data_IF_911051184180
#
_entry.id   IF_911051184180
#
_cell.length_a   1.000
_cell.length_b   1.000
_cell.length_c   1.000
_cell.angle_alpha   90.00
_cell.angle_beta   90.00
_cell.angle_gamma   90.00
#
_symmetry.space_group_name_H-M   'P 1'
#
loop_
_entity.id
_entity.type
_entity.pdbx_description
1 polymer ?
#
# COMPACT_ATOMS: atom_id res chain seq x y z
N UNK A 1 13.64 13.28 -19.22
CA UNK A 1 13.37 12.26 -18.64
C UNK A 1 12.62 11.37 -19.12
N UNK A 2 11.98 9.44 -18.83
CA UNK A 2 11.45 9.11 -19.42
C UNK A 2 10.23 8.96 -18.61
N UNK A 3 9.25 9.29 -18.42
CA UNK A 3 7.74 8.96 -17.92
C UNK A 3 7.59 7.88 -17.72
N UNK A 4 7.38 7.55 -16.51
CA UNK A 4 7.03 6.52 -15.78
C UNK A 4 5.68 5.84 -16.46
N UNK A 5 5.63 4.48 -16.88
CA UNK A 5 4.54 3.94 -17.15
C UNK A 5 3.88 3.66 -15.80
N UNK A 6 4.16 4.24 -14.77
CA UNK A 6 3.66 3.70 -13.64
C UNK A 6 3.43 4.87 -12.67
N UNK A 7 2.20 4.82 -11.79
CA UNK A 7 2.32 6.11 -10.52
C UNK A 7 1.61 5.49 -9.84
N UNK A 8 2.60 6.31 -7.87
CA UNK A 8 1.98 5.51 -6.77
C UNK A 8 0.32 6.15 -6.30
N UNK A 9 -0.05 5.32 -5.89
CA UNK A 9 -1.21 5.84 -5.02
C UNK A 9 -0.90 5.09 -3.18
N UNK A 10 -1.37 6.40 -2.35
CA UNK A 10 -0.37 6.35 -1.14
C UNK A 10 -1.67 6.25 -0.22
N UNK A 11 -2.38 5.55 0.63
CA UNK A 11 -2.94 6.19 1.78
C UNK A 11 -2.52 6.76 2.89
N UNK A 12 -3.24 7.48 4.04
CA UNK A 12 -2.61 8.60 4.68
C UNK A 12 -3.83 8.69 5.69
N UNK A 13 -3.43 8.93 7.24
CA UNK A 13 -3.93 9.35 7.76
C UNK A 13 -2.97 9.68 9.26
N UNK A 14 -2.55 11.15 9.74
CA UNK A 14 -1.67 11.19 10.68
C UNK A 14 0.14 10.76 10.58
N UNK A 15 0.53 10.57 9.23
CA UNK A 15 1.85 10.04 8.81
C UNK A 15 2.82 10.67 8.15
N UNK A 16 2.71 11.95 9.50
CA UNK A 16 3.94 12.52 9.42
C UNK A 16 5.32 12.21 9.73
N UNK A 17 5.48 11.26 10.29
CA UNK A 17 6.52 10.33 10.42
C UNK A 17 7.32 9.34 9.70
N UNK A 18 6.28 8.72 8.43
CA UNK A 18 6.61 8.14 7.92
C UNK A 18 6.77 8.40 6.44
N UNK A 19 5.44 9.30 5.95
CA UNK A 19 5.43 9.77 4.31
C UNK A 19 6.77 10.53 4.00
N UNK A 20 7.47 11.25 4.58
CA UNK A 20 8.36 11.45 3.98
C UNK A 20 9.55 10.45 3.83
N UNK A 21 9.51 9.15 4.47
CA UNK A 21 10.63 8.45 4.10
C UNK A 21 10.06 7.31 2.76
N UNK A 22 8.87 7.26 2.89
CA UNK A 22 8.06 6.70 1.22
C UNK A 22 8.34 7.52 0.29
N UNK A 23 7.93 8.81 0.60
CA UNK A 23 8.32 9.79 -0.52
C UNK A 23 9.50 10.09 -1.25
N UNK A 24 10.44 9.95 0.11
CA UNK A 24 12.21 10.28 -0.69
C UNK A 24 12.50 8.80 -0.96
N UNK A 25 11.94 7.67 -0.81
CA UNK A 25 12.58 6.57 -1.40
C UNK A 25 12.04 6.46 -3.19
N UNK A 26 10.98 7.09 -3.47
CA UNK A 26 10.21 6.81 -4.84
C UNK A 26 10.01 8.10 -5.79
N UNK A 27 11.24 9.28 -4.61
CA UNK A 27 10.63 10.39 -5.69
C UNK A 27 11.67 10.75 -6.86
N UNK A 28 12.68 10.28 -6.76
CA UNK A 28 13.77 10.03 -8.34
C UNK A 28 13.28 9.26 -9.39
N UNK A 29 11.90 8.35 -9.32
CA UNK A 29 11.24 7.80 -9.85
C UNK A 29 10.65 8.70 -10.66
N UNK A 30 10.01 9.61 -10.57
CA UNK A 30 9.73 10.68 -11.42
C UNK A 30 8.23 10.51 -11.31
N UNK A 31 7.57 9.80 -11.33
CA UNK A 31 5.87 9.23 -11.35
C UNK A 31 5.38 9.94 -10.59
N UNK A 32 3.97 9.64 -11.20
CA UNK A 32 2.80 10.80 -10.29
C UNK A 32 2.37 10.36 -9.43
N UNK A 33 2.49 10.67 -7.75
CA UNK A 33 2.19 10.44 -6.77
C UNK A 33 0.50 10.97 -6.62
N UNK A 34 -0.19 10.02 -6.11
CA UNK A 34 -1.56 10.41 -5.64
C UNK A 34 -1.57 10.01 -4.07
N UNK A 35 -2.45 10.75 -3.14
CA UNK A 35 -2.77 10.57 -1.73
C UNK A 35 -4.24 10.66 -1.42
N UNK A 36 -4.61 9.69 -1.11
CA UNK A 36 -5.78 9.65 -0.40
C UNK A 36 -5.82 9.81 1.21
N UNK A 37 -5.49 10.71 1.59
CA UNK A 37 -6.16 10.97 3.12
C UNK A 37 -7.29 11.17 4.11
N UNK A 38 -7.22 10.27 5.02
CA UNK A 38 -8.73 10.31 5.94
C UNK A 38 -8.69 11.07 6.78
N UNK A 39 -8.51 12.12 6.51
CA UNK A 39 -8.52 13.35 7.71
C UNK A 39 -7.30 13.89 8.50
N UNK A 40 -6.68 13.36 8.19
CA UNK A 40 -4.77 14.26 8.93
C UNK A 40 -5.15 15.57 9.80
N UNK A 41 -4.66 15.42 11.19
CA UNK A 41 -4.23 16.96 11.80
C UNK A 41 -2.93 17.15 11.86
N UNK A 42 -1.82 16.37 11.70
CA UNK A 42 -0.24 16.62 11.90
C UNK A 42 -0.04 17.17 10.17
N UNK A 43 1.35 17.25 9.96
CA UNK A 43 1.87 17.61 9.20
C UNK A 43 1.74 16.81 7.99
N UNK A 44 1.29 15.88 8.06
CA UNK A 44 1.01 14.66 6.53
C UNK A 44 0.59 15.80 5.32
N UNK A 45 0.00 16.10 5.23
CA UNK A 45 -0.81 17.04 4.00
C UNK A 45 0.48 18.52 3.71
N UNK A 46 0.84 18.55 4.43
CA UNK A 46 2.26 19.64 4.64
C UNK A 46 3.40 19.32 3.75
N UNK A 47 3.85 17.71 4.67
CA UNK A 47 4.52 16.57 3.48
C UNK A 47 4.11 16.54 2.08
N UNK A 48 2.79 16.05 1.71
CA UNK A 48 2.62 15.64 0.70
C UNK A 48 2.71 16.66 -0.15
N UNK A 49 2.48 18.42 -0.14
CA UNK A 49 2.50 18.92 -0.90
C UNK A 49 3.98 19.73 -1.58
N UNK A 50 4.90 18.87 -0.69
CA UNK A 50 6.43 19.11 -0.75
C UNK A 50 6.62 18.57 -2.29
N UNK A 51 6.32 17.02 -2.35
CA UNK A 51 6.43 16.32 -3.27
C UNK A 51 5.42 16.44 -4.58
N UNK A 52 4.68 17.60 -4.59
CA UNK A 52 3.63 17.92 -5.63
C UNK A 52 2.78 16.64 -6.03
N UNK A 53 2.80 15.62 -5.35
CA UNK A 53 1.46 14.70 -4.92
C UNK A 53 -0.09 15.31 -5.11
N UNK A 54 -1.20 14.72 -6.33
CA UNK A 54 -1.94 15.00 -6.26
C UNK A 54 -2.86 14.51 -4.98
N UNK A 55 -3.43 15.02 -4.04
CA UNK A 55 -4.18 14.95 -3.00
C UNK A 55 -5.96 15.23 -2.87
N UNK A 56 -6.38 13.87 -2.11
CA UNK A 56 -8.00 14.35 -2.19
C UNK A 56 -8.17 13.54 -0.46
N UNK A 57 -9.11 13.89 -0.19
CA UNK A 57 -9.36 13.53 1.29
C UNK A 57 -10.69 12.54 1.42
N UNK A 58 -10.85 11.57 2.21
CA UNK A 58 -12.35 11.10 2.00
C UNK A 58 -12.19 10.16 3.71
N UNK A 59 -13.22 10.50 4.10
CA UNK A 59 -13.08 9.90 5.51
C UNK A 59 -13.52 8.45 5.43
N UNK A 60 -12.40 7.62 6.32
CA UNK A 60 -11.99 6.37 6.84
C UNK A 60 -13.25 5.52 7.25
N UNK A 61 -13.84 4.45 6.52
CA UNK A 61 -14.62 3.68 7.14
C UNK A 61 -13.98 2.44 7.50
N UNK A 62 -13.14 1.47 6.43
CA UNK A 62 -12.46 0.75 6.42
C UNK A 62 -11.52 0.38 5.24
N UNK A 63 -10.44 -0.23 5.41
CA UNK A 63 -9.17 0.14 4.16
C UNK A 63 -10.09 -0.51 3.34
N UNK A 64 -10.44 -1.37 3.01
CA UNK A 64 -10.65 -1.90 1.52
C UNK A 64 -11.43 -0.51 0.79
N UNK A 65 -12.58 -0.27 1.43
CA UNK A 65 -13.55 1.26 0.95
C UNK A 65 -12.34 2.29 0.77
N UNK A 66 -11.58 2.56 1.32
CA UNK A 66 -10.40 3.46 1.41
C UNK A 66 -9.89 3.63 -0.08
N UNK A 67 -9.42 1.94 -0.59
CA UNK A 67 -8.86 1.62 -1.62
C UNK A 67 -9.52 1.24 -2.89
N UNK A 68 -10.84 0.95 -2.48
CA UNK A 68 -11.95 1.35 -3.39
C UNK A 68 -12.34 2.94 -4.40
N UNK A 69 -11.96 3.87 -2.86
CA UNK A 69 -12.70 5.02 -3.20
C UNK A 69 -11.42 5.83 -4.16
N UNK A 70 -9.95 5.36 -3.42
CA UNK A 70 -9.02 5.65 -3.98
C UNK A 70 -8.51 5.49 -5.81
N UNK A 71 -8.85 4.26 -5.96
CA UNK A 71 -8.59 3.49 -7.10
C UNK A 71 -9.62 4.57 -8.33
N UNK A 72 -10.94 4.25 -7.70
CA UNK A 72 -12.11 4.91 -8.77
C UNK A 72 -12.14 6.58 -8.99
N UNK A 73 -11.85 7.06 -7.77
CA UNK A 73 -11.56 8.86 -7.95
C UNK A 73 -10.54 9.90 -8.60
N UNK A 74 -9.21 9.20 -8.10
CA UNK A 74 -8.17 9.89 -9.13
C UNK A 74 -8.07 9.02 -10.47
N UNK A 75 -7.69 9.91 -11.63
CA UNK A 75 -7.91 10.44 -12.85
C UNK A 75 -6.41 9.52 -12.92
N UNK A 76 -5.98 8.64 -13.03
CA UNK A 76 -4.68 7.95 -13.46
C UNK A 76 -4.71 7.78 -14.99
N UNK A 77 -3.73 8.39 -15.25
CA UNK A 77 -3.43 8.24 -16.97
C UNK A 77 -1.85 7.63 -17.22
N UNK A 78 -1.63 6.88 -16.06
CA UNK A 78 -0.51 5.77 -16.55
C UNK A 78 -0.73 4.12 -16.69
N UNK A 79 -0.38 3.56 -17.44
CA UNK A 79 -0.47 2.15 -17.19
C UNK A 79 -0.60 1.36 -16.35
N UNK A 80 0.23 1.38 -14.93
CA UNK A 80 0.43 0.79 -14.07
C UNK A 80 -0.24 1.77 -12.72
N UNK A 81 -0.72 0.62 -11.63
CA UNK A 81 -0.86 1.56 -10.41
C UNK A 81 -0.05 0.78 -9.35
N UNK A 82 0.82 1.92 -8.63
CA UNK A 82 1.27 0.37 -7.51
C UNK A 82 0.59 1.29 -6.15
N UNK A 83 0.32 0.46 -5.48
CA UNK A 83 -0.69 0.46 -3.94
C UNK A 83 0.37 0.76 -2.62
N UNK A 84 0.65 1.92 -2.25
CA UNK A 84 1.20 1.93 -1.00
C UNK A 84 0.84 2.15 0.34
N UNK A 85 1.14 1.75 1.29
CA UNK A 85 0.84 2.35 2.73
C UNK A 85 2.10 3.34 3.01
N UNK A 86 1.52 4.46 3.92
CA UNK A 86 2.43 5.28 4.16
C UNK A 86 4.11 5.15 5.16
N UNK A 87 3.61 3.80 5.84
CA UNK A 87 4.88 3.07 6.70
C UNK A 87 5.63 2.13 5.88
N UNK A 88 5.55 1.84 4.00
CA UNK A 88 6.07 1.33 3.51
C UNK A 88 7.70 2.28 2.78
N UNK A 89 8.59 1.38 2.82
CA UNK A 89 9.99 2.17 1.91
C UNK A 89 9.88 1.22 0.92
N UNK A 90 10.59 1.60 -0.40
CA UNK A 90 11.10 0.96 -1.61
C UNK A 90 12.69 0.61 -1.11
N UNK A 91 13.03 -0.26 -1.33
CA UNK A 91 14.59 -0.76 -1.37
C UNK A 91 15.28 -0.18 -2.31
N UNK A 92 16.56 0.19 -2.60
CA UNK A 92 17.30 0.35 -3.54
C UNK A 92 16.96 -0.38 -4.61
N UNK A 93 16.83 -1.98 -4.45
CA UNK A 93 17.03 -3.10 -5.17
C UNK A 93 15.11 -2.72 -5.80
N UNK A 94 14.34 -2.79 -5.31
CA UNK A 94 13.24 -2.54 -5.86
C UNK A 94 13.08 -1.13 -6.38
N UNK A 95 13.39 -0.06 -6.05
CA UNK A 95 13.72 1.17 -6.70
C UNK A 95 14.55 0.94 -8.28
N UNK A 96 15.77 0.25 -8.20
CA UNK A 96 16.21 -0.16 -10.04
C UNK A 96 15.16 -0.45 -10.45
N UNK A 97 14.78 -1.99 -9.72
CA UNK A 97 13.53 -2.70 -10.68
C UNK A 97 12.60 -1.56 -11.08
N UNK A 98 11.62 -0.83 -10.66
CA UNK A 98 10.86 0.16 -11.14
C UNK A 98 11.55 1.24 -11.97
N UNK A 99 12.61 1.80 -12.01
CA UNK A 99 13.34 2.37 -12.71
C UNK A 99 13.99 2.08 -13.78
N UNK A 100 14.51 0.44 -13.90
CA UNK A 100 14.14 -0.17 -15.19
C UNK A 100 12.93 -0.69 -15.78
N UNK A 101 11.72 -0.70 -15.20
CA UNK A 101 10.69 -0.58 -15.94
C UNK A 101 10.61 -0.48 -17.22
N UNK A 102 10.16 -1.79 -18.13
CA UNK A 102 9.08 -1.72 -19.11
C UNK A 102 8.15 -2.37 -19.57
N UNK A 103 6.45 -1.66 -19.76
CA UNK A 103 5.69 -1.97 -19.83
C UNK A 103 5.22 -3.39 -20.89
N UNK A 104 5.95 -3.30 -21.72
CA UNK A 104 6.30 -3.79 -22.69
C UNK A 104 6.83 -5.54 -22.66
N UNK A 105 7.37 -5.87 -21.45
CA UNK A 105 8.04 -7.01 -21.10
C UNK A 105 7.12 -7.55 -20.17
N UNK A 106 6.09 -6.92 -19.30
CA UNK A 106 5.15 -7.59 -19.32
C UNK A 106 3.74 -7.66 -19.69
N UNK A 107 3.84 -7.80 -21.25
CA UNK A 107 2.33 -8.10 -21.95
C UNK A 107 1.97 -9.43 -21.68
N UNK A 108 0.74 -9.35 -21.21
CA UNK A 108 -0.41 -10.14 -20.36
C UNK A 108 -0.59 -10.40 -19.11
N UNK A 109 0.66 -9.58 -18.34
CA UNK A 109 0.60 -9.75 -17.05
C UNK A 109 -0.54 -8.62 -16.82
N UNK A 110 -1.41 -8.56 -15.75
CA UNK A 110 -2.09 -7.63 -15.16
C UNK A 110 -1.94 -7.54 -13.86
N UNK A 111 -0.83 -8.00 -13.01
CA UNK A 111 -0.43 -8.04 -11.49
C UNK A 111 1.13 -8.39 -11.32
N UNK A 112 1.62 -7.05 -10.78
CA UNK A 112 3.16 -8.05 -10.06
C UNK A 112 3.36 -7.73 -8.73
N UNK A 113 3.51 -9.06 -7.82
CA UNK A 113 3.35 -9.04 -6.61
C UNK A 113 4.85 -8.92 -5.76
N UNK A 114 4.89 -8.02 -4.68
CA UNK A 114 6.38 -7.53 -4.29
C UNK A 114 6.65 -8.26 -3.00
N UNK A 115 8.13 -8.52 -2.71
CA UNK A 115 7.96 -9.16 -1.57
C UNK A 115 8.17 -7.69 -0.16
N UNK A 116 7.84 -8.08 0.35
CA UNK A 116 8.23 -7.62 2.14
C UNK A 116 8.81 -8.10 2.96
N UNK A 117 9.39 -6.95 3.50
CA UNK A 117 10.06 -7.44 5.00
C UNK A 117 9.31 -6.54 6.21
N UNK A 118 8.90 -7.06 7.03
CA UNK A 118 8.46 -6.16 8.07
C UNK A 118 9.71 -6.05 9.21
N UNK A 119 9.53 -5.07 9.64
CA UNK A 119 10.60 -4.91 10.65
C UNK A 119 9.34 -4.08 12.11
N UNK A 120 10.29 -4.39 13.36
CA UNK A 120 9.45 -4.40 14.59
C UNK A 120 10.50 -3.69 15.16
N UNK A 121 10.47 -2.72 16.14
CA UNK A 121 11.89 -1.86 16.77
C UNK A 121 12.92 -1.77 16.10
N UNK A 122 12.87 -1.54 14.49
CA UNK A 122 14.53 -1.63 14.01
C UNK A 122 15.04 -2.69 13.81
N UNK A 123 14.06 -4.11 14.25
CA UNK A 123 14.53 -5.72 14.05
C UNK A 123 13.60 -6.07 13.22
N UNK A 124 14.27 -7.13 12.07
CA UNK A 124 13.79 -7.60 11.03
C UNK A 124 13.31 -8.83 11.17
N UNK A 125 11.99 -9.16 11.46
CA UNK A 125 11.11 -10.10 11.63
C UNK A 125 11.33 -11.42 9.98
N UNK A 126 11.98 -12.33 10.62
CA UNK A 126 12.44 -13.03 9.48
C UNK A 126 11.90 -14.47 9.24
N UNK A 127 11.20 -14.70 10.58
CA UNK A 127 10.01 -16.17 10.91
C UNK A 127 8.85 -15.79 11.42
N UNK A 128 8.09 -16.72 11.93
CA UNK A 128 6.52 -17.15 11.55
C UNK A 128 5.59 -16.70 10.43
N UNK A 129 6.23 -16.87 9.16
CA UNK A 129 5.50 -16.65 8.10
C UNK A 129 5.59 -14.76 7.33
N UNK A 130 6.61 -14.76 8.28
CA UNK A 130 6.37 -13.03 7.95
C UNK A 130 8.07 -12.86 6.86
N UNK A 131 8.65 -13.58 5.98
CA UNK A 131 9.38 -13.73 5.11
C UNK A 131 9.66 -15.17 4.62
N UNK A 132 9.64 -15.49 3.18
CA UNK A 132 9.12 -14.22 2.24
C UNK A 132 7.37 -13.80 2.35
N UNK A 133 7.19 -12.79 2.33
CA UNK A 133 5.85 -12.24 1.80
C UNK A 133 5.47 -11.29 0.87
N UNK A 134 4.63 -12.14 -0.44
CA UNK A 134 4.50 -11.35 -1.26
C UNK A 134 3.17 -10.63 -1.02
N UNK A 135 2.98 -9.34 -1.94
CA UNK A 135 1.81 -8.64 -1.94
C UNK A 135 1.65 -8.29 -2.93
N UNK A 136 0.63 -8.34 -3.81
CA UNK A 136 0.36 -7.64 -4.86
C UNK A 136 0.28 -6.15 -4.64
N UNK A 137 1.12 -5.46 -5.54
CA UNK A 137 1.15 -4.25 -4.96
C UNK A 137 1.17 -3.44 -6.27
N UNK A 138 1.82 -4.08 -7.69
CA UNK A 138 1.45 -3.08 -9.14
C UNK A 138 0.09 -3.83 -10.19
N UNK A 139 -0.37 -3.00 -10.15
CA UNK A 139 -0.72 -3.95 -11.48
C UNK A 139 -1.65 -3.06 -12.38
N UNK A 140 -1.82 -3.38 -13.76
CA UNK A 140 -2.63 -2.42 -14.60
C UNK A 140 -3.74 -1.70 -14.17
N UNK A 141 -4.35 -0.13 -14.54
CA UNK A 141 -4.53 0.61 -14.06
C UNK A 141 -6.15 0.62 -14.55
N UNK A 142 -7.00 0.05 -13.78
CA UNK A 142 -8.36 0.69 -14.24
C UNK A 142 -9.01 -1.29 -14.19
N UNK A 143 -7.41 -2.69 -13.96
CA UNK A 143 -8.20 -3.80 -13.54
C UNK A 143 -8.03 -4.50 -12.60
N UNK A 144 -7.20 -3.61 -11.98
CA UNK A 144 -7.28 -3.58 -10.15
C UNK A 144 -8.41 -3.20 -9.44
N UNK A 145 -8.53 -3.73 -8.32
CA UNK A 145 -9.72 -3.86 -7.72
C UNK A 145 -9.35 -3.96 -5.96
N UNK A 146 -10.06 -3.01 -5.17
CA UNK A 146 -9.48 -3.96 -3.91
C UNK A 146 -10.70 -4.76 -3.33
N UNK A 147 -10.40 -5.85 -2.61
CA UNK A 147 -11.50 -6.93 -1.67
C UNK A 147 -12.53 -5.96 -1.30
N UNK A 148 -13.57 -6.14 -1.08
CA UNK A 148 -14.42 -5.36 -0.13
C UNK A 148 -15.52 -6.54 0.49
N UNK A 149 -14.83 -7.82 -0.04
CA UNK A 149 -15.32 -8.86 1.64
C UNK A 149 -14.23 -8.79 2.37
N UNK A 150 -13.39 -8.04 2.66
CA UNK A 150 -12.30 -7.90 4.00
C UNK A 150 -12.36 -6.96 4.41
N UNK A 151 -12.45 -6.95 5.95
CA UNK A 151 -12.85 -5.86 6.78
C UNK A 151 -11.23 -5.38 7.28
N UNK A 152 -9.91 -5.74 7.61
CA UNK A 152 -9.29 -5.68 8.57
C UNK A 152 -7.79 -5.21 7.58
N UNK A 153 -7.64 -6.09 6.32
CA UNK A 153 -6.91 -6.25 5.69
C UNK A 153 -7.59 -6.11 4.58
N UNK A 154 -6.55 -5.29 3.64
CA UNK A 154 -6.81 -5.03 2.59
C UNK A 154 -6.18 -5.96 1.40
N UNK A 155 -6.74 -6.42 0.06
CA UNK A 155 -5.90 -6.94 -0.84
C UNK A 155 -6.30 -6.46 -1.82
N UNK A 156 -5.36 -6.22 -3.12
CA UNK A 156 -5.48 -5.58 -4.35
C UNK A 156 -6.07 -7.25 -5.37
N UNK A 157 -7.24 -7.26 -6.03
CA UNK A 157 -7.20 -8.37 -6.69
C UNK A 157 -6.35 -7.94 -8.33
N UNK A 158 -6.49 -9.01 -9.19
CA UNK A 158 -6.48 -9.00 -10.90
C UNK A 158 -7.21 -9.78 -11.29
N UNK A 159 -7.85 -10.30 -12.35
CA UNK A 159 -7.91 -11.10 -13.27
C UNK A 159 -6.59 -11.52 -13.75
N UNK A 160 -6.46 -12.66 -14.20
CA UNK A 160 -5.68 -12.83 -15.30
C UNK A 160 -3.90 -13.27 -15.17
N UNK A 161 -3.18 -12.87 -15.91
CA UNK A 161 -1.62 -13.75 -15.54
C UNK A 161 -1.11 -12.68 -14.06
N UNK A 162 -0.39 -13.13 -13.50
CA UNK A 162 0.47 -12.42 -12.35
C UNK A 162 2.08 -12.51 -12.60
N UNK A 163 2.41 -11.78 -12.13
CA UNK A 163 4.38 -12.13 -11.73
C UNK A 163 4.49 -12.18 -10.52
N UNK A 164 5.68 -12.16 -10.34
CA UNK A 164 6.15 -12.18 -8.66
C UNK A 164 7.66 -11.74 -9.01
N UNK A 165 7.95 -10.02 -8.31
CA UNK A 165 9.27 -9.65 -8.01
C UNK A 165 10.02 -10.10 -6.72
N UNK A 166 11.03 -11.69 -6.81
CA UNK A 166 11.93 -11.84 -5.76
C UNK A 166 12.48 -11.46 -5.09
N UNK A 167 13.21 -10.32 -6.07
CA UNK A 167 14.50 -9.49 -5.74
C UNK A 167 13.55 -8.18 -5.16
N UNK A 168 14.13 -7.12 -4.71
CA UNK A 168 13.68 -6.11 -4.24
C UNK A 168 12.59 -6.59 -3.25
N UNK A 169 12.12 -5.09 -2.25
CA UNK A 169 11.70 -5.49 -1.23
C UNK A 169 10.94 -4.04 -0.86
N UNK A 170 9.71 -3.84 -0.43
CA UNK A 170 9.30 -3.27 0.38
C UNK A 170 9.52 -3.53 1.88
N UNK A 171 10.43 -2.05 2.00
CA UNK A 171 9.96 -2.56 4.08
C UNK A 171 9.33 -1.85 4.48
N UNK A 172 8.42 -2.48 5.42
CA UNK A 172 7.43 -1.77 6.12
C UNK A 172 7.59 -1.76 7.63
N UNK A 173 7.84 -0.73 8.02
CA UNK A 173 8.14 -0.31 9.87
C UNK A 173 7.26 0.61 10.44
N UNK A 174 6.12 0.59 10.81
CA UNK A 174 5.57 1.20 11.36
C UNK A 174 6.24 1.39 13.15
N UNK A 175 7.25 2.79 12.32
CA UNK A 175 7.99 3.67 14.13
C UNK A 175 6.98 4.04 14.90
N UNK A 176 5.43 4.40 14.88
CA UNK A 176 4.56 4.78 16.09
C UNK A 176 4.04 3.13 17.14
N UNK A 177 4.59 2.02 16.36
CA UNK A 177 4.94 0.92 17.03
C UNK A 177 5.97 0.84 18.11
N UNK A 178 6.75 1.77 17.84
CA UNK A 178 7.73 1.93 18.81
C UNK A 178 7.28 1.60 20.35
N UNK A 179 6.20 3.22 20.40
CA UNK A 179 5.79 2.95 21.56
C UNK A 179 4.53 1.70 21.83
N UNK A 180 4.95 0.76 22.44
CA UNK A 180 4.41 -0.26 23.35
C UNK A 180 3.06 -0.17 23.43
N UNK A 181 2.80 0.74 24.49
CA UNK A 181 1.02 1.20 24.23
C UNK A 181 0.74 1.43 23.22
N UNK A 182 1.24 2.22 22.01
CA UNK A 182 -0.17 2.72 20.60
C UNK A 182 0.38 1.04 20.01
N UNK A 183 1.09 0.17 20.19
CA UNK A 183 1.00 -1.32 19.61
C UNK A 183 0.14 -2.15 20.57
N UNK A 184 -0.25 -2.09 21.49
CA UNK A 184 -1.13 -2.99 22.19
C UNK A 184 -2.68 -2.06 21.75
N UNK A 185 -2.99 -1.02 21.91
CA UNK A 185 -4.12 -0.24 21.71
C UNK A 185 -4.27 -0.60 20.07
N UNK A 186 -3.41 -0.26 19.14
CA UNK A 186 -3.89 -1.10 17.69
C UNK A 186 -4.02 -2.15 17.34
N UNK A 187 -3.64 -3.34 18.28
CA UNK A 187 -3.59 -4.84 18.24
C UNK A 187 -5.15 -5.31 19.22
N UNK A 188 -5.88 -4.62 19.70
CA UNK A 188 -6.78 -4.44 20.50
C UNK A 188 -7.78 -4.17 19.61
N UNK A 189 -7.75 -3.41 19.08
CA UNK A 189 -9.30 -3.11 18.01
C UNK A 189 -8.48 -3.59 16.88
N UNK A 190 -7.57 -4.33 16.47
CA UNK A 190 -7.67 -5.52 15.32
C UNK A 190 -8.16 -6.40 15.37
N UNK A 191 -7.87 -7.06 16.88
CA UNK A 191 -8.67 -8.53 17.48
C UNK A 191 -9.98 -8.51 17.30
N UNK A 192 -10.62 -7.06 17.70
CA UNK A 192 -11.94 -6.93 18.18
C UNK A 192 -12.54 -6.65 16.37
N UNK A 193 -12.10 -6.33 15.96
CA UNK A 193 -12.29 -6.41 14.07
C UNK A 193 -12.47 -8.08 13.49
N UNK A 194 -11.51 -8.52 13.58
CA UNK A 194 -11.26 -9.67 13.08
C UNK A 194 -12.24 -10.97 14.13
N UNK A 195 -12.98 -10.47 15.23
CA UNK A 195 -13.58 -11.81 15.89
C UNK A 195 -15.27 -10.97 15.49
N UNK A 196 -15.31 -9.64 14.93
CA UNK A 196 -16.50 -9.05 14.65
C UNK A 196 -16.61 -10.02 12.99
N UNK A 197 -15.43 -9.74 12.27
CA UNK A 197 -15.42 -10.72 10.86
C UNK A 197 -16.19 -11.93 11.19
N UNK A 198 -15.37 -12.59 11.95
CA UNK A 198 -15.57 -14.40 12.37
C UNK A 198 -17.11 -14.83 12.79
N UNK A 199 -17.19 -13.80 14.02
CA UNK A 199 -18.83 -14.03 13.99
C UNK A 199 -19.81 -13.72 12.74
N UNK A 200 -19.47 -12.73 11.55
CA UNK A 200 -20.37 -12.14 10.94
C UNK A 200 -20.35 -13.60 9.74
N UNK A 201 -19.17 -14.51 9.39
CA UNK A 201 -18.42 -15.19 8.60
C UNK A 201 -19.49 -16.87 9.07
N UNK A 202 -19.73 -16.87 10.65
CA UNK A 202 -20.06 -17.86 11.18
C UNK A 202 -21.89 -17.56 11.15
N UNK A 203 -22.31 -16.90 11.26
CA UNK A 203 -24.00 -16.48 10.77
C UNK A 203 -24.09 -16.39 9.55
N UNK A 204 -23.18 -16.85 8.44
CA UNK A 204 -23.86 -16.69 7.29
C UNK A 204 -23.79 -15.51 6.67
N UNK A 205 -23.60 -14.58 7.41
CA UNK A 205 -23.65 -12.83 7.03
C UNK A 205 -23.02 -12.08 5.79
N UNK A 206 -21.72 -12.83 5.33
CA UNK A 206 -21.05 -12.68 4.69
C UNK A 206 -20.42 -14.12 4.27
N UNK A 207 -20.33 -14.31 2.81
CA UNK A 207 -19.60 -14.82 1.79
C UNK A 207 -18.49 -15.89 2.58
N UNK A 208 -17.97 -16.91 1.91
CA UNK A 208 -17.13 -17.33 2.64
C UNK A 208 -15.73 -17.30 1.55
#
# INVERSE_FOLDING_TARGET
>A
MRNPDFSFIILTYNEEVHLPRLLNSIEKLGAKIYILDSGSRDDTLKIASQFNAEVKTNKFENHPKQWDFALNNFQIDTAWTIGLDADQIVSSELFEMLNNFNDKDFDGINGIYFNRKNYFQGTWIKHGGYFPFYLLKMFRTGIGYSDLNENMDHRFIVPGKTAIWKKGFLVEENLKENDIHFWIEKHKRYSNRVAEEEYERLKGLRSQ
#
